data_IF_473991467981
#
_entry.id   IF_473991467981
#
_cell.length_a   1.000
_cell.length_b   1.000
_cell.length_c   1.000
_cell.angle_alpha   90.00
_cell.angle_beta   90.00
_cell.angle_gamma   90.00
#
_symmetry.space_group_name_H-M   'P 1'
#
loop_
_entity.id
_entity.type
_entity.pdbx_description
1 polymer ?
#
# COMPACT_ATOMS: atom_id res chain seq x y z
N UNK A 1 -53.06 40.27 27.32
CA UNK A 1 -51.31 40.12 27.33
C UNK A 1 -50.91 39.31 28.13
N UNK A 2 -49.89 39.40 27.23
CA UNK A 2 -48.92 37.74 27.09
C UNK A 2 -47.79 38.04 28.62
N UNK A 3 -47.91 36.66 28.88
CA UNK A 3 -46.50 36.00 29.89
C UNK A 3 -46.95 34.58 30.02
N UNK A 4 -46.38 33.73 28.34
CA UNK A 4 -45.83 32.90 28.41
C UNK A 4 -44.44 32.83 29.34
N UNK A 5 -44.37 32.09 30.38
CA UNK A 5 -43.48 31.45 31.16
C UNK A 5 -42.30 30.27 30.46
N UNK A 6 -41.35 30.83 29.24
CA UNK A 6 -41.11 29.42 28.69
C UNK A 6 -40.00 28.72 29.78
N UNK A 7 -40.57 27.45 30.10
CA UNK A 7 -39.49 26.53 30.74
C UNK A 7 -38.66 26.25 29.62
N UNK A 8 -37.55 27.15 29.35
CA UNK A 8 -36.50 26.41 28.26
C UNK A 8 -35.64 25.25 29.09
N UNK A 9 -36.02 23.65 29.12
CA UNK A 9 -35.48 22.67 29.70
C UNK A 9 -34.36 22.90 28.60
N UNK A 10 -33.41 23.35 29.49
CA UNK A 10 -31.70 23.32 28.81
C UNK A 10 -31.20 21.99 29.04
N UNK A 11 -31.40 20.97 28.30
CA UNK A 11 -31.05 19.67 28.04
C UNK A 11 -29.19 20.11 27.95
N UNK A 12 -28.71 19.52 29.34
CA UNK A 12 -27.35 20.14 29.24
C UNK A 12 -27.09 18.65 28.37
N UNK A 13 -26.23 19.49 27.08
CA UNK A 13 -25.50 18.29 26.20
C UNK A 13 -24.59 18.49 26.80
N UNK A 14 -24.13 17.45 27.24
CA UNK A 14 -22.89 16.53 27.61
C UNK A 14 -21.76 16.55 26.35
N UNK A 15 -21.00 16.90 26.33
CA UNK A 15 -20.06 17.09 24.95
C UNK A 15 -19.63 15.91 24.41
N UNK A 16 -19.79 15.42 23.38
CA UNK A 16 -19.63 14.45 22.14
C UNK A 16 -18.72 13.47 22.88
N UNK A 17 -17.51 13.64 23.49
CA UNK A 17 -16.40 13.43 23.97
C UNK A 17 -16.78 12.85 25.27
N UNK A 18 -16.86 13.04 26.12
CA UNK A 18 -17.48 12.55 27.64
C UNK A 18 -18.05 11.62 27.19
N UNK A 19 -19.57 11.14 26.24
CA UNK A 19 -20.10 10.15 26.44
C UNK A 19 -19.61 9.19 25.34
N UNK A 20 -18.68 9.47 24.43
CA UNK A 20 -17.91 8.45 23.64
C UNK A 20 -16.98 7.85 24.88
N UNK A 21 -16.12 9.10 25.90
CA UNK A 21 -15.81 8.28 26.89
C UNK A 21 -16.31 7.24 27.71
N UNK A 22 -17.37 7.58 28.25
CA UNK A 22 -18.26 7.26 29.11
C UNK A 22 -18.54 5.59 28.55
N UNK A 23 -19.01 5.73 27.73
CA UNK A 23 -19.45 4.37 26.82
C UNK A 23 -18.33 3.48 27.01
N UNK A 24 -16.66 3.88 25.83
CA UNK A 24 -15.81 3.18 26.15
C UNK A 24 -15.38 2.67 27.93
N UNK A 25 -15.01 3.14 28.91
CA UNK A 25 -15.00 2.99 29.97
C UNK A 25 -15.79 2.08 30.71
N UNK A 26 -17.41 1.93 30.15
CA UNK A 26 -18.04 0.87 30.34
C UNK A 26 -17.94 -0.34 29.68
N UNK A 27 -17.50 -0.01 28.48
CA UNK A 27 -17.36 -1.41 27.70
C UNK A 27 -15.93 -1.99 28.50
N UNK A 28 -14.56 -1.05 29.11
CA UNK A 28 -13.75 -1.53 29.50
C UNK A 28 -13.97 -2.85 30.74
N UNK A 29 -14.66 -2.11 31.53
CA UNK A 29 -15.80 -2.80 33.04
C UNK A 29 -15.73 -4.39 32.41
N UNK A 30 -16.59 -4.14 31.69
CA UNK A 30 -17.60 -5.76 30.82
C UNK A 30 -15.64 -6.29 30.35
N UNK A 31 -15.28 -5.96 29.67
CA UNK A 31 -13.72 -6.79 29.11
C UNK A 31 -12.76 -7.33 30.05
N UNK A 32 -12.58 -6.52 30.90
CA UNK A 32 -11.67 -6.70 32.05
C UNK A 32 -12.62 -7.89 33.12
N UNK A 33 -13.66 -8.14 32.95
CA UNK A 33 -14.48 -9.13 33.61
C UNK A 33 -14.00 -10.86 32.99
N UNK A 34 -13.41 -11.97 34.09
CA UNK A 34 -13.72 -13.46 33.09
C UNK A 34 -15.05 -13.76 31.74
N UNK A 35 -14.26 -14.14 31.06
CA UNK A 35 -15.25 -14.47 30.08
C UNK A 35 -16.01 -15.70 30.37
N UNK A 36 -15.60 -16.85 31.22
CA UNK A 36 -16.51 -17.62 31.23
C UNK A 36 -17.60 -17.06 32.54
N UNK A 37 -17.14 -15.92 33.20
CA UNK A 37 -18.63 -15.54 34.05
C UNK A 37 -19.34 -14.27 32.97
N UNK A 38 -18.94 -13.53 32.07
CA UNK A 38 -19.70 -13.02 30.95
C UNK A 38 -20.88 -14.00 30.26
N UNK A 39 -20.37 -15.04 30.22
CA UNK A 39 -21.55 -15.97 29.38
C UNK A 39 -22.23 -16.50 30.03
N UNK A 40 -21.99 -16.50 31.43
CA UNK A 40 -22.80 -17.21 32.37
C UNK A 40 -23.85 -16.31 32.40
N UNK A 41 -24.03 -15.27 32.47
CA UNK A 41 -24.52 -14.02 32.55
C UNK A 41 -25.37 -13.37 31.60
N UNK A 42 -26.50 -13.39 31.03
CA UNK A 42 -26.80 -12.74 29.44
C UNK A 42 -27.28 -11.46 29.55
N UNK A 43 -27.52 -10.99 30.62
CA UNK A 43 -27.81 -9.66 30.95
C UNK A 43 -26.18 -8.59 30.61
N UNK A 44 -25.25 -9.37 30.78
CA UNK A 44 -23.69 -8.80 30.65
C UNK A 44 -23.98 -8.49 29.04
N UNK A 45 -24.13 -9.78 28.49
CA UNK A 45 -24.11 -10.41 27.14
C UNK A 45 -24.92 -8.95 26.01
N UNK A 46 -26.02 -8.74 26.67
CA UNK A 46 -26.66 -8.28 26.15
C UNK A 46 -26.29 -6.21 26.16
N UNK A 47 -26.08 -5.78 27.80
CA UNK A 47 -25.41 -4.75 27.93
C UNK A 47 -24.01 -4.46 26.95
N UNK A 48 -23.52 -5.21 26.40
CA UNK A 48 -21.91 -5.28 25.68
C UNK A 48 -22.50 -5.12 24.39
N UNK A 49 -23.40 -5.76 24.31
CA UNK A 49 -23.87 -5.70 22.32
C UNK A 49 -24.76 -4.22 22.31
N UNK A 50 -25.18 -3.82 23.44
CA UNK A 50 -25.72 -2.30 23.22
C UNK A 50 -25.09 -1.73 23.22
N UNK A 51 -24.27 -1.53 24.41
CA UNK A 51 -22.41 -0.36 24.33
C UNK A 51 -21.92 -0.68 22.71
N UNK A 52 -21.73 -1.82 22.14
CA UNK A 52 -20.92 -1.83 21.09
C UNK A 52 -21.82 -1.32 20.12
N UNK A 53 -22.98 -1.31 19.87
CA UNK A 53 -24.50 -0.47 18.96
C UNK A 53 -24.26 0.68 19.03
N UNK A 54 -24.38 1.23 20.44
CA UNK A 54 -23.87 2.78 20.69
C UNK A 54 -22.86 3.67 20.75
N UNK A 55 -21.80 2.87 20.48
CA UNK A 55 -20.06 3.27 19.93
C UNK A 55 -19.99 3.36 18.57
N UNK A 56 -21.01 2.48 17.86
CA UNK A 56 -21.13 2.31 16.08
C UNK A 56 -21.44 3.69 15.71
N UNK A 57 -23.31 3.76 16.49
CA UNK A 57 -23.48 5.29 16.05
C UNK A 57 -22.87 6.83 16.04
N UNK A 58 -21.94 6.51 16.85
CA UNK A 58 -20.94 7.63 16.91
C UNK A 58 -19.70 7.41 16.35
N UNK A 59 -19.84 7.01 15.35
CA UNK A 59 -18.49 6.05 14.72
C UNK A 59 -17.53 7.35 13.70
N UNK A 60 -18.60 8.34 13.19
CA UNK A 60 -18.29 9.53 13.01
C UNK A 60 -17.24 10.35 13.51
N UNK A 61 -16.98 10.15 14.82
CA UNK A 61 -16.47 11.22 15.93
C UNK A 61 -15.09 10.36 16.60
N UNK A 62 -14.78 8.76 16.17
CA UNK A 62 -13.65 7.98 16.23
C UNK A 62 -12.55 8.24 15.21
N UNK A 63 -11.30 8.20 16.02
CA UNK A 63 -10.41 7.87 15.25
C UNK A 63 -10.13 6.66 14.59
N UNK A 64 -9.03 6.80 13.93
CA UNK A 64 -8.96 5.44 12.71
C UNK A 64 -8.52 4.02 13.83
N UNK A 65 -7.81 4.31 14.85
CA UNK A 65 -7.41 3.35 15.74
C UNK A 65 -8.51 2.64 16.23
N UNK A 66 -9.96 3.71 16.59
CA UNK A 66 -10.74 3.25 17.41
C UNK A 66 -11.79 2.78 16.69
N UNK A 67 -11.88 3.24 15.28
CA UNK A 67 -12.83 2.39 13.77
C UNK A 67 -12.63 0.87 13.74
N UNK A 68 -11.12 0.52 14.41
CA UNK A 68 -10.31 -0.82 14.06
C UNK A 68 -10.82 -1.53 15.45
N UNK A 69 -10.45 -1.14 16.91
CA UNK A 69 -10.93 -1.46 17.51
C UNK A 69 -12.71 -1.84 17.90
N UNK A 70 -13.34 -1.15 17.58
CA UNK A 70 -14.94 -1.00 17.20
C UNK A 70 -15.06 -2.35 16.24
N UNK A 71 -14.41 -2.77 15.13
CA UNK A 71 -14.82 -3.35 14.05
C UNK A 71 -14.45 -5.26 15.26
N UNK A 72 -13.51 -5.23 15.68
CA UNK A 72 -13.41 -6.42 16.49
C UNK A 72 -14.42 -6.56 17.45
N UNK A 73 -14.86 -5.31 18.43
CA UNK A 73 -15.66 -5.56 19.12
C UNK A 73 -17.14 -6.29 18.57
N UNK A 74 -17.71 -5.62 17.72
CA UNK A 74 -18.63 -5.84 16.77
C UNK A 74 -18.96 -7.16 16.24
N UNK A 75 -17.52 -8.17 15.79
CA UNK A 75 -17.33 -9.25 15.93
C UNK A 75 -17.39 -9.92 16.84
N UNK A 76 -17.02 -9.29 17.82
CA UNK A 76 -17.26 -10.31 18.86
C UNK A 76 -18.74 -10.02 19.66
N UNK A 77 -19.50 -9.26 19.69
CA UNK A 77 -20.80 -8.65 19.84
C UNK A 77 -21.84 -9.83 18.99
N UNK A 78 -21.42 -9.97 17.70
CA UNK A 78 -22.39 -10.24 16.96
C UNK A 78 -21.74 -12.35 17.43
N UNK A 79 -20.58 -12.91 17.72
CA UNK A 79 -20.75 -14.57 18.02
C UNK A 79 -20.85 -14.35 19.15
N UNK A 80 -21.54 -13.49 20.31
CA UNK A 80 -21.92 -13.12 21.17
C UNK A 80 -23.53 -13.18 21.26
N UNK A 81 -24.25 -12.69 19.98
CA UNK A 81 -25.55 -12.66 19.74
C UNK A 81 -26.02 -14.08 19.26
N UNK A 82 -25.34 -14.27 18.07
CA UNK A 82 -25.64 -15.35 17.34
C UNK A 82 -25.40 -16.87 18.23
N UNK A 83 -24.28 -16.95 18.41
CA UNK A 83 -23.87 -18.67 18.26
C UNK A 83 -23.63 -18.49 19.71
N UNK A 84 -23.36 -17.84 20.63
CA UNK A 84 -23.44 -17.95 22.69
C UNK A 84 -24.90 -18.53 22.89
N UNK A 85 -26.38 -18.46 22.38
CA UNK A 85 -27.66 -19.01 23.35
C UNK A 85 -27.21 -20.25 22.76
N UNK A 86 -26.91 -20.69 21.18
CA UNK A 86 -27.10 -22.20 20.47
C UNK A 86 -25.33 -22.94 21.98
N UNK A 87 -24.37 -22.58 22.04
CA UNK A 87 -23.35 -22.63 22.95
C UNK A 87 -23.79 -23.22 24.38
N UNK A 88 -24.80 -22.57 24.64
CA UNK A 88 -25.61 -21.98 26.28
C UNK A 88 -26.54 -23.25 26.40
N UNK A 89 -27.10 -23.40 24.87
CA UNK A 89 -28.07 -24.41 25.24
C UNK A 89 -27.35 -25.76 24.84
N UNK A 90 -26.39 -25.97 24.24
CA UNK A 90 -25.56 -27.24 24.61
C UNK A 90 -24.86 -27.55 25.97
N UNK A 91 -24.40 -26.67 26.51
CA UNK A 91 -23.75 -26.62 27.77
C UNK A 91 -24.60 -27.16 28.54
N UNK A 92 -26.34 -26.35 29.05
CA UNK A 92 -27.26 -26.73 29.46
C UNK A 92 -27.41 -28.48 29.21
N UNK A 93 -27.88 -28.57 28.18
CA UNK A 93 -28.22 -29.99 27.35
C UNK A 93 -26.77 -31.14 28.15
N UNK A 94 -25.71 -30.19 27.96
CA UNK A 94 -24.58 -31.40 28.35
C UNK A 94 -24.45 -31.74 29.64
N UNK A 95 -25.27 -30.46 30.79
CA UNK A 95 -24.93 -30.53 32.27
C UNK A 95 -26.32 -31.77 32.43
N UNK A 96 -27.60 -31.14 31.86
CA UNK A 96 -28.22 -32.43 32.20
C UNK A 96 -28.14 -33.54 31.49
N UNK A 97 -27.88 -33.70 30.53
CA UNK A 97 -27.59 -35.39 30.25
C UNK A 97 -26.47 -35.90 30.97
N UNK A 98 -25.91 -35.06 31.78
CA UNK A 98 -24.00 -35.48 32.90
C UNK A 98 -25.23 -35.84 34.02
N UNK A 99 -26.13 -34.79 34.29
CA UNK A 99 -26.67 -35.27 35.86
C UNK A 99 -27.76 -36.36 35.81
N UNK A 100 -28.92 -36.58 34.51
CA UNK A 100 -29.39 -37.88 34.41
C UNK A 100 -29.10 -39.34 33.54
N UNK A 101 -27.51 -39.09 33.72
CA UNK A 101 -26.75 -40.48 32.95
C UNK A 101 -26.01 -41.08 34.25
N UNK A 102 -26.26 -42.08 34.75
CA UNK A 102 -24.99 -42.91 35.35
C UNK A 102 -23.55 -42.97 34.83
N UNK A 103 -22.78 -42.38 35.34
CA UNK A 103 -21.25 -42.63 34.94
C UNK A 103 -20.63 -43.38 34.22
N UNK A 104 -21.46 -44.25 33.48
CA UNK A 104 -20.50 -45.66 32.72
C UNK A 104 -21.27 -46.14 31.36
N UNK A 105 -21.82 -44.81 30.52
CA UNK A 105 -21.59 -44.91 29.00
C UNK A 105 -20.19 -44.93 28.54
N UNK A 106 -19.46 -45.35 27.98
CA UNK A 106 -18.74 -45.14 27.33
C UNK A 106 -18.17 -44.54 25.73
N UNK A 107 -19.53 -44.34 25.15
CA UNK A 107 -19.85 -43.91 24.15
C UNK A 107 -19.39 -42.13 24.85
N UNK A 108 -19.80 -41.35 25.32
CA UNK A 108 -19.71 -40.39 25.69
C UNK A 108 -17.95 -39.75 26.22
N UNK A 109 -17.27 -41.14 26.80
CA UNK A 109 -15.69 -41.17 26.67
C UNK A 109 -15.27 -41.25 25.20
N UNK A 110 -15.51 -41.86 24.43
CA UNK A 110 -14.85 -42.47 23.22
C UNK A 110 -15.14 -41.00 22.01
N UNK A 111 -16.54 -40.36 22.62
CA UNK A 111 -16.77 -38.77 21.85
C UNK A 111 -15.51 -38.11 22.76
N UNK A 112 -15.94 -37.57 23.52
CA UNK A 112 -14.36 -36.55 24.20
C UNK A 112 -12.92 -37.39 23.68
N UNK A 113 -12.85 -38.14 23.30
CA UNK A 113 -11.24 -38.52 23.13
C UNK A 113 -11.46 -38.61 21.66
N UNK A 114 -12.30 -38.68 20.61
CA UNK A 114 -12.26 -38.35 18.90
C UNK A 114 -12.54 -36.45 19.20
N UNK A 115 -13.16 -36.21 20.09
CA UNK A 115 -12.94 -34.53 19.78
C UNK A 115 -11.53 -33.56 20.28
N UNK A 116 -11.27 -34.46 21.52
CA UNK A 116 -10.05 -33.85 22.04
C UNK A 116 -9.03 -33.87 20.48
N UNK A 117 -8.67 -35.09 20.05
CA UNK A 117 -8.20 -35.40 18.73
C UNK A 117 -8.40 -34.50 17.39
N UNK A 118 -9.59 -34.26 17.03
CA UNK A 118 -9.87 -32.53 16.14
C UNK A 118 -9.12 -31.81 16.78
N UNK A 119 -9.43 -31.88 18.15
CA UNK A 119 -9.05 -30.48 18.38
C UNK A 119 -7.56 -30.23 18.41
N UNK A 120 -6.63 -31.52 18.69
CA UNK A 120 -5.26 -30.99 18.56
C UNK A 120 -4.78 -31.19 16.89
N UNK A 121 -5.81 -31.74 16.27
CA UNK A 121 -5.13 -31.39 14.35
C UNK A 121 -5.75 -30.04 14.21
N UNK A 122 -6.47 -29.08 14.80
CA UNK A 122 -7.11 -28.07 14.73
C UNK A 122 -6.10 -26.97 14.70
N UNK A 123 -4.67 -27.22 16.03
CA UNK A 123 -4.10 -26.55 16.65
C UNK A 123 -3.06 -26.85 15.70
N UNK A 124 -2.69 -27.94 15.39
CA UNK A 124 -1.45 -28.03 14.57
C UNK A 124 -2.07 -27.23 13.05
N UNK A 125 -3.09 -27.49 12.34
CA UNK A 125 -3.22 -26.42 11.28
C UNK A 125 -3.39 -24.97 11.36
N UNK A 126 -3.53 -24.64 12.78
CA UNK A 126 -3.24 -23.09 12.95
C UNK A 126 -1.77 -22.38 12.82
N UNK A 127 -1.46 -23.69 13.59
CA UNK A 127 0.42 -23.10 13.59
C UNK A 127 1.04 -23.16 12.61
N UNK A 128 0.31 -24.35 11.19
CA UNK A 128 0.91 -24.21 10.22
C UNK A 128 0.57 -22.76 9.08
N UNK A 129 -1.23 -22.89 9.21
CA UNK A 129 -1.59 -21.40 8.70
C UNK A 129 -0.91 -19.98 9.28
N UNK A 130 -0.57 -20.12 10.55
CA UNK A 130 0.31 -18.94 11.19
C UNK A 130 1.88 -19.05 10.32
N UNK A 131 2.38 -20.18 9.92
CA UNK A 131 3.63 -19.92 9.56
C UNK A 131 3.54 -19.85 8.59
N UNK A 132 2.47 -20.09 7.40
CA UNK A 132 2.59 -19.64 6.10
C UNK A 132 2.50 -18.15 5.89
N UNK A 133 1.58 -17.36 6.71
CA UNK A 133 1.24 -15.83 6.80
C UNK A 133 2.34 -15.31 7.40
N UNK A 134 3.46 -15.83 7.84
CA UNK A 134 4.61 -15.41 8.23
C UNK A 134 5.38 -15.14 6.77
N UNK A 135 5.57 -16.34 6.28
CA UNK A 135 6.23 -16.49 5.21
C UNK A 135 5.91 -15.46 4.19
N UNK A 136 4.38 -15.33 3.76
CA UNK A 136 3.62 -14.86 2.75
C UNK A 136 4.51 -12.88 3.64
N UNK A 137 3.93 -12.65 4.81
CA UNK A 137 4.12 -11.13 4.94
C UNK A 137 5.95 -10.98 4.49
N UNK A 138 7.17 -11.98 4.50
CA UNK A 138 8.09 -11.70 4.50
C UNK A 138 8.51 -11.68 2.97
N UNK A 139 7.34 -12.24 2.36
CA UNK A 139 7.75 -12.17 0.49
C UNK A 139 7.13 -11.19 0.32
N UNK A 140 6.35 -10.36 0.75
CA UNK A 140 5.33 -8.90 0.70
C UNK A 140 6.22 -8.28 0.52
N UNK A 141 7.11 -7.95 1.84
CA UNK A 141 7.98 -7.22 1.97
C UNK A 141 9.54 -6.89 1.30
N UNK A 142 9.82 -8.33 0.50
CA UNK A 142 10.94 -8.73 -0.22
C UNK A 142 10.64 -8.17 -1.51
N UNK A 143 9.28 -8.18 -2.25
CA UNK A 143 8.83 -7.56 -3.68
C UNK A 143 8.85 -6.24 -3.61
N UNK A 144 8.33 -5.61 -2.09
CA UNK A 144 8.63 -4.29 -2.27
C UNK A 144 9.98 -3.92 -2.26
N UNK A 145 10.92 -4.06 -1.89
CA UNK A 145 12.13 -3.65 -2.14
C UNK A 145 12.30 -3.96 -3.62
N UNK A 146 12.35 -5.09 -4.20
CA UNK A 146 12.47 -5.50 -5.64
C UNK A 146 11.67 -4.47 -6.21
N UNK A 147 10.61 -3.90 -6.01
CA UNK A 147 10.00 -3.09 -6.77
C UNK A 147 10.43 -1.37 -6.82
N UNK A 148 11.14 -0.91 -5.62
CA UNK A 148 11.91 0.09 -5.11
C UNK A 148 13.28 -0.20 -5.91
N UNK A 149 13.98 -0.74 -6.22
CA UNK A 149 14.93 -1.39 -6.89
C UNK A 149 15.11 -1.41 -8.63
N UNK A 150 13.83 -1.59 -9.16
CA UNK A 150 13.66 -1.62 -10.60
C UNK A 150 13.14 -0.32 -10.77
N UNK A 151 12.20 0.41 -9.84
CA UNK A 151 12.16 1.65 -10.49
C UNK A 151 13.44 2.60 -9.88
N UNK A 152 13.90 2.83 -9.07
CA UNK A 152 15.55 3.18 -9.54
C UNK A 152 15.99 3.19 -10.68
N UNK A 153 16.59 1.97 -11.06
CA UNK A 153 16.84 1.27 -12.52
C UNK A 153 16.18 1.75 -12.99
N UNK A 154 15.19 2.03 -13.44
CA UNK A 154 14.08 2.88 -14.67
C UNK A 154 14.91 4.05 -14.49
N UNK A 155 14.66 4.56 -13.81
CA UNK A 155 15.17 5.89 -13.71
C UNK A 155 16.70 6.63 -14.11
N UNK A 156 17.50 5.68 -13.96
CA UNK A 156 18.79 5.24 -14.22
C UNK A 156 18.71 5.39 -15.94
N UNK A 157 18.18 4.08 -16.12
CA UNK A 157 18.05 4.01 -17.90
C UNK A 157 17.40 5.13 -18.62
N UNK A 158 16.46 6.02 -17.74
CA UNK A 158 15.84 7.16 -18.26
C UNK A 158 17.08 8.37 -18.76
N UNK A 159 17.81 8.56 -17.71
CA UNK A 159 19.20 9.83 -17.74
C UNK A 159 19.90 9.41 -18.64
N UNK A 160 20.70 7.76 -18.71
CA UNK A 160 21.73 7.38 -19.81
C UNK A 160 20.55 7.65 -21.33
N UNK A 161 19.63 7.10 -21.57
CA UNK A 161 19.59 7.44 -22.76
C UNK A 161 18.85 8.93 -22.90
N UNK A 162 18.73 9.41 -22.21
CA UNK A 162 18.33 11.21 -22.18
C UNK A 162 20.30 11.81 -22.90
N UNK A 163 20.95 11.35 -22.40
CA UNK A 163 22.78 11.88 -21.79
C UNK A 163 23.28 11.02 -24.01
N UNK A 164 22.46 10.04 -24.26
CA UNK A 164 22.90 9.66 -25.41
C UNK A 164 22.32 10.09 -26.79
N UNK A 165 21.52 10.72 -26.50
CA UNK A 165 20.20 11.56 -27.32
C UNK A 165 20.75 12.76 -27.56
N UNK A 166 21.63 13.69 -26.39
CA UNK A 166 22.55 14.46 -26.69
C UNK A 166 23.73 14.51 -26.99
N UNK A 167 24.46 13.57 -26.94
CA UNK A 167 25.18 13.11 -27.50
C UNK A 167 25.68 12.52 -29.08
N UNK A 168 24.27 12.05 -29.08
CA UNK A 168 24.01 11.86 -30.39
C UNK A 168 24.12 13.13 -31.44
N UNK A 169 22.91 14.19 -31.02
CA UNK A 169 22.88 15.26 -31.48
C UNK A 169 23.76 16.33 -31.98
N UNK A 170 24.86 16.61 -30.77
CA UNK A 170 26.55 16.63 -30.71
C UNK A 170 27.09 16.45 -31.51
N UNK A 171 27.10 14.64 -31.88
CA UNK A 171 27.48 14.49 -32.99
C UNK A 171 27.23 14.65 -34.48
N UNK A 172 26.34 15.05 -34.58
CA UNK A 172 25.58 15.03 -35.93
C UNK A 172 25.95 16.84 -35.90
N UNK A 173 25.90 17.82 -35.17
CA UNK A 173 26.45 18.86 -35.32
C UNK A 173 27.78 18.92 -35.66
N UNK A 174 28.69 18.46 -35.30
CA UNK A 174 30.00 18.57 -35.20
C UNK A 174 30.12 18.03 -36.63
N UNK A 175 29.35 16.62 -36.87
CA UNK A 175 29.61 16.19 -38.76
C UNK A 175 29.30 17.22 -39.37
N UNK A 176 27.99 17.84 -39.34
CA UNK A 176 27.87 18.75 -40.25
C UNK A 176 28.34 20.25 -40.40
N UNK A 177 29.19 20.59 -39.26
CA UNK A 177 30.47 21.42 -39.35
C UNK A 177 31.19 21.02 -39.93
N UNK A 178 32.15 19.74 -39.55
CA UNK A 178 33.47 19.33 -40.59
C UNK A 178 33.02 19.04 -41.89
N UNK A 179 31.84 18.41 -42.65
CA UNK A 179 31.23 18.62 -43.66
C UNK A 179 31.38 20.21 -44.18
N UNK A 180 31.38 21.24 -43.70
CA UNK A 180 31.15 22.32 -44.41
C UNK A 180 32.77 23.07 -44.31
N UNK A 181 33.25 22.49 -43.61
CA UNK A 181 34.50 22.84 -43.07
C UNK A 181 35.50 22.08 -44.76
N UNK A 182 35.20 21.16 -44.89
CA UNK A 182 35.51 20.44 -45.76
C UNK A 182 35.42 20.73 -47.18
N UNK A 183 34.20 21.53 -47.72
CA UNK A 183 33.78 22.16 -48.66
C UNK A 183 34.10 23.61 -48.87
N UNK A 184 34.94 24.25 -48.00
CA UNK A 184 35.20 25.00 -47.80
C UNK A 184 36.61 24.91 -48.51
N UNK A 185 37.91 23.93 -47.64
CA UNK A 185 38.70 23.59 -48.24
C UNK A 185 38.68 23.27 -49.33
N UNK A 186 37.81 21.85 -50.32
CA UNK A 186 38.18 21.78 -51.50
C UNK A 186 37.62 23.15 -52.87
N UNK A 187 36.80 24.28 -52.24
CA UNK A 187 36.59 25.47 -52.60
C UNK A 187 38.19 26.49 -52.47
N UNK A 188 38.74 26.61 -51.95
CA UNK A 188 39.92 27.14 -51.99
C UNK A 188 41.05 26.36 -53.03
N UNK A 189 41.13 25.00 -52.79
CA UNK A 189 41.90 24.09 -53.62
C UNK A 189 41.71 24.58 -55.14
N UNK A 190 40.25 24.43 -55.27
CA UNK A 190 40.00 25.04 -57.36
C UNK A 190 40.44 25.57 -57.26
N UNK A 191 40.35 27.36 -56.31
CA UNK A 191 40.81 28.46 -56.72
C UNK A 191 42.27 28.32 -57.26
N UNK A 192 42.67 27.83 -56.31
CA UNK A 192 44.41 27.91 -56.14
C UNK A 192 45.02 27.05 -57.73
N UNK A 193 44.27 26.00 -58.22
CA UNK A 193 44.44 25.50 -59.75
C UNK A 193 43.81 26.51 -60.68
N UNK A 194 43.35 27.66 -60.73
CA UNK A 194 42.49 28.17 -61.05
C UNK A 194 43.86 29.13 -60.84
N UNK A 195 44.02 29.83 -60.21
CA UNK A 195 44.68 31.04 -60.17
C UNK A 195 46.62 30.32 -60.84
N UNK A 196 47.07 29.14 -60.19
CA UNK A 196 47.74 28.55 -61.37
C UNK A 196 48.26 28.70 -62.55
N UNK A 197 47.33 27.98 -63.14
CA UNK A 197 46.82 27.91 -64.56
C UNK A 197 46.35 29.59 -65.20
N UNK A 198 46.17 30.51 -64.31
CA UNK A 198 45.38 32.21 -65.09
C UNK A 198 47.28 32.88 -64.66
N UNK A 199 48.41 32.04 -64.20
CA UNK A 199 49.62 32.46 -63.92
C UNK A 199 50.01 32.21 -64.87
N UNK A 200 50.00 30.84 -65.40
CA UNK A 200 50.95 30.33 -66.51
C UNK A 200 50.38 31.17 -68.01
N UNK A 201 49.28 30.92 -67.70
CA UNK A 201 49.01 32.06 -69.06
C UNK A 201 49.60 33.66 -69.37
N UNK A 202 49.50 33.64 -68.29
CA UNK A 202 50.21 35.40 -67.96
C UNK A 202 51.49 35.06 -68.53
N UNK A 203 52.37 34.16 -67.67
CA UNK A 203 53.53 33.89 -67.98
C UNK A 203 54.21 33.82 -69.62
N UNK A 204 53.19 33.17 -70.31
CA UNK A 204 53.25 32.53 -71.59
C UNK A 204 53.24 33.68 -72.63
N UNK A 205 52.19 34.82 -72.04
CA UNK A 205 51.97 35.85 -72.73
C UNK A 205 52.83 36.95 -72.51
N UNK A 206 53.85 37.15 -71.19
CA UNK A 206 54.72 37.66 -71.17
C UNK A 206 56.20 37.46 -71.90
N UNK A 207 55.98 35.81 -72.21
CA UNK A 207 57.50 35.46 -73.08
C UNK A 207 57.19 36.05 -73.97
N UNK A 208 56.11 35.48 -74.62
CA UNK A 208 55.42 35.89 -76.32
C UNK A 208 55.91 37.67 -76.07
N UNK A 209 55.73 38.06 -75.41
CA UNK A 209 55.78 39.78 -76.11
C UNK A 209 57.43 40.46 -75.84
N UNK A 210 57.76 39.10 -74.73
CA UNK A 210 59.50 39.06 -74.69
C UNK A 210 60.43 39.10 -75.71
N UNK A 211 59.87 37.85 -76.62
CA UNK A 211 59.97 37.47 -77.73
C UNK A 211 60.32 38.29 -79.09
N UNK A 212 59.01 39.22 -78.94
CA UNK A 212 58.95 40.19 -80.01
C UNK A 212 59.58 41.33 -80.04
N UNK A 213 59.87 42.03 -78.95
CA UNK A 213 60.71 42.85 -78.62
C UNK A 213 62.68 42.58 -79.05
N UNK A 214 63.41 42.96 -80.09
CA UNK A 214 64.27 42.55 -80.18
C UNK A 214 64.51 43.45 -79.14
N UNK A 215 65.71 42.20 -78.33
CA UNK A 215 67.27 42.52 -77.85
C UNK A 215 67.95 43.96 -78.57
N UNK A 216 67.47 45.00 -77.69
CA UNK A 216 68.56 46.51 -77.90
C UNK A 216 69.58 45.84 -77.06
#
# INVERSE_FOLDING_TARGET
>A
MSHSSGSSSTTDSEPINHRITALVNELAVIIDQDLDYVLLHPEIVDDFCRYVTNLQRQSSHLSVTHLCLLTSLKMLANLLTYDHPAIRFHADLLAETLDKCDFNNGYLIALKYELNDRHDKIKEYVEEQHAIDQAIASSEEQNSLLEEEKLELAKAIRLENEAIAALKKERHEARREKAAYLNKLKHLDDLSELMEMKMQTIREAWSNLQSVIPRL
#
